data_IF_922021644386
#
_entry.id   IF_922021644386
#
_cell.length_a   1.000
_cell.length_b   1.000
_cell.length_c   1.000
_cell.angle_alpha   90.00
_cell.angle_beta   90.00
_cell.angle_gamma   90.00
#
_symmetry.space_group_name_H-M   'P 1'
#
loop_
_entity.id
_entity.type
_entity.pdbx_description
1 polymer ?
#
# COMPACT_ATOMS: atom_id res chain seq x y z
N UNK A 1 -12.42 -0.09 -25.59
CA UNK A 1 -11.06 0.86 -25.96
C UNK A 1 -10.10 0.47 -25.25
N UNK A 2 -8.78 0.39 -25.81
CA UNK A 2 -7.92 -0.08 -24.86
C UNK A 2 -7.27 1.58 -24.24
N UNK A 3 -7.63 2.52 -24.31
CA UNK A 3 -7.44 4.09 -23.44
C UNK A 3 -7.74 4.06 -22.44
N UNK A 4 -9.27 3.50 -21.86
CA UNK A 4 -9.73 3.24 -20.99
C UNK A 4 -8.47 3.05 -19.92
N UNK A 5 -7.58 1.98 -19.94
CA UNK A 5 -7.52 0.79 -19.53
C UNK A 5 -6.19 1.44 -18.48
N UNK A 6 -5.76 2.35 -19.68
CA UNK A 6 -4.79 3.22 -18.74
C UNK A 6 -5.27 4.22 -17.89
N UNK A 7 -6.14 4.41 -17.29
CA UNK A 7 -6.34 5.41 -16.44
C UNK A 7 -6.85 4.47 -14.90
N UNK A 8 -7.26 3.39 -15.36
CA UNK A 8 -7.26 2.75 -13.73
C UNK A 8 -5.94 2.06 -13.26
N UNK A 9 -5.90 1.45 -12.23
CA UNK A 9 -4.62 1.03 -11.59
C UNK A 9 -5.47 -0.45 -10.67
N UNK A 10 -5.20 -0.90 -11.18
CA UNK A 10 -5.23 -2.45 -10.67
C UNK A 10 -4.44 -3.40 -9.46
N UNK A 11 -5.33 -2.76 -8.38
CA UNK A 11 -5.23 -3.33 -6.97
C UNK A 11 -5.74 -4.89 -6.65
N UNK A 12 -4.78 -5.92 -6.89
CA UNK A 12 -5.24 -7.12 -6.76
C UNK A 12 -5.22 -7.71 -5.01
N UNK A 13 -6.82 -8.23 -4.91
CA UNK A 13 -6.67 -8.13 -3.79
C UNK A 13 -6.42 -9.22 -3.21
N UNK A 14 -5.04 -9.74 -3.28
CA UNK A 14 -4.01 -11.08 -3.03
C UNK A 14 -3.22 -10.63 -1.98
N UNK A 15 -2.85 -11.61 -1.46
CA UNK A 15 -1.92 -11.01 -0.69
C UNK A 15 -0.27 -10.81 -1.33
N UNK A 16 -0.12 -10.62 -2.31
CA UNK A 16 1.10 -10.02 -3.01
C UNK A 16 0.66 -8.95 -3.32
N UNK A 17 -0.24 -8.90 -3.96
CA UNK A 17 -0.97 -7.17 -4.40
C UNK A 17 -1.15 -6.24 -3.07
N UNK A 18 -1.38 -6.52 -1.84
CA UNK A 18 -1.56 -5.68 -0.76
C UNK A 18 -0.48 -5.35 -0.01
N UNK A 19 0.34 -6.08 -0.03
CA UNK A 19 1.77 -6.06 1.20
C UNK A 19 2.54 -5.43 1.04
N UNK A 20 3.01 -4.96 -0.35
CA UNK A 20 3.22 -3.63 -0.67
C UNK A 20 3.09 -2.43 0.03
N UNK A 21 1.59 -2.03 -0.24
CA UNK A 21 1.34 -1.24 0.60
C UNK A 21 1.25 -0.92 2.09
N UNK A 22 1.41 -2.12 2.54
CA UNK A 22 0.87 -2.58 4.06
C UNK A 22 2.10 -2.30 4.67
N UNK A 23 3.18 -2.85 3.82
CA UNK A 23 4.16 -2.71 4.67
C UNK A 23 4.99 -1.29 4.56
N UNK A 24 4.97 -0.71 3.67
CA UNK A 24 5.29 0.67 3.12
C UNK A 24 3.77 1.70 4.46
N UNK A 25 3.27 1.38 4.81
CA UNK A 25 2.28 1.76 5.56
C UNK A 25 2.78 2.05 7.01
N UNK A 26 3.15 0.43 7.43
CA UNK A 26 4.04 0.27 8.80
C UNK A 26 5.04 1.24 8.69
N UNK A 27 5.87 1.15 7.85
CA UNK A 27 7.37 2.14 7.64
C UNK A 27 6.73 3.20 7.65
N UNK A 28 6.06 4.41 7.02
CA UNK A 28 5.69 5.35 7.21
C UNK A 28 4.83 5.68 8.77
N UNK A 29 3.80 4.67 9.11
CA UNK A 29 3.84 5.36 10.74
C UNK A 29 4.55 4.62 11.49
N UNK A 30 5.41 3.89 11.49
CA UNK A 30 6.61 3.64 12.61
C UNK A 30 7.42 5.12 12.91
N UNK A 31 7.66 5.30 11.58
CA UNK A 31 8.84 6.96 11.33
C UNK A 31 7.98 7.65 11.35
N UNK A 32 7.07 7.96 12.04
CA UNK A 32 6.09 9.28 12.03
C UNK A 32 6.18 10.27 11.02
N UNK A 33 5.51 9.82 9.52
CA UNK A 33 6.07 10.14 8.40
C UNK A 33 4.75 10.82 8.29
N UNK A 34 3.77 10.29 8.27
CA UNK A 34 2.42 10.34 7.85
C UNK A 34 1.21 10.63 9.50
N UNK A 35 0.59 11.87 9.43
CA UNK A 35 -0.81 12.47 10.23
C UNK A 35 -1.77 11.71 9.58
N UNK A 36 -2.66 12.28 10.38
CA UNK A 36 -4.14 11.48 10.07
C UNK A 36 -5.21 12.76 11.16
N UNK A 37 -6.01 13.20 10.93
CA UNK A 37 -6.88 13.71 12.00
C UNK A 37 -7.49 13.35 13.12
N UNK A 38 -7.48 13.38 13.68
CA UNK A 38 -8.97 13.04 14.96
C UNK A 38 -10.23 12.63 14.27
N UNK A 39 -10.25 11.55 13.74
CA UNK A 39 -11.39 11.20 13.20
C UNK A 39 -11.64 9.91 13.87
N UNK A 40 -13.01 9.53 14.08
CA UNK A 40 -13.56 8.40 15.02
C UNK A 40 -14.22 7.54 14.20
N UNK A 41 -14.02 7.56 13.17
CA UNK A 41 -14.45 6.22 12.03
C UNK A 41 -13.06 5.37 11.56
N UNK A 42 -12.42 6.50 11.61
CA UNK A 42 -10.95 5.88 10.67
C UNK A 42 -9.95 5.07 11.87
N UNK A 43 -10.06 5.56 12.82
CA UNK A 43 -9.12 5.12 14.45
C UNK A 43 -10.04 3.62 14.48
N UNK A 44 -12.00 3.60 14.42
CA UNK A 44 -12.59 2.88 14.98
C UNK A 44 -12.46 1.37 14.15
N UNK A 45 -12.23 1.79 12.63
CA UNK A 45 -12.16 0.65 11.48
C UNK A 45 -10.39 0.03 11.78
N UNK A 46 -9.59 1.65 12.20
CA UNK A 46 -8.16 1.04 12.13
C UNK A 46 -8.21 -0.03 13.82
N UNK A 47 -8.84 0.17 14.41
CA UNK A 47 -8.95 -0.93 15.78
C UNK A 47 -9.43 -2.14 15.35
N UNK A 48 -10.20 -2.08 13.80
CA UNK A 48 -10.93 -3.54 13.80
C UNK A 48 -10.10 -4.36 12.53
N UNK A 49 -9.12 -3.52 12.37
CA UNK A 49 -8.40 -5.14 10.99
C UNK A 49 -7.48 -6.23 12.09
N UNK A 50 -7.70 -7.33 11.40
CA UNK A 50 -7.36 -8.16 11.44
C UNK A 50 -6.31 -8.66 10.34
N UNK A 51 -4.72 -9.16 10.57
CA UNK A 51 -3.92 -9.11 10.09
C UNK A 51 -3.72 -10.68 9.50
N UNK A 52 -3.59 -11.30 8.37
CA UNK A 52 -2.97 -12.34 8.36
C UNK A 52 -1.25 -12.33 7.61
N UNK A 53 -1.11 -13.57 7.87
CA UNK A 53 0.68 -13.12 7.28
C UNK A 53 1.01 -14.79 6.94
N UNK A 54 1.30 -14.58 5.81
CA UNK A 54 1.91 -16.36 5.18
C UNK A 54 2.82 -16.75 5.51
N UNK A 55 3.81 -17.52 5.18
CA UNK A 55 5.21 -17.89 5.38
C UNK A 55 6.60 -17.28 4.38
N UNK A 56 5.65 -16.51 3.82
CA UNK A 56 6.70 -15.69 2.93
C UNK A 56 7.04 -13.98 3.55
N UNK A 57 6.31 -14.14 5.12
CA UNK A 57 5.67 -12.77 5.36
C UNK A 57 4.96 -11.95 4.49
N UNK A 58 4.15 -12.07 4.11
CA UNK A 58 3.38 -11.52 2.90
C UNK A 58 2.12 -11.16 3.54
N UNK A 59 1.73 -9.81 3.64
CA UNK A 59 0.69 -9.27 4.90
C UNK A 59 -0.32 -8.99 4.03
N UNK A 60 -1.70 -8.94 4.69
CA UNK A 60 -2.97 -9.08 3.90
C UNK A 60 -4.13 -8.71 5.24
N UNK A 61 -4.91 -7.77 5.38
CA UNK A 61 -6.17 -6.94 5.84
C UNK A 61 -7.18 -8.65 5.96
N UNK A 62 -7.68 -9.28 6.97
CA UNK A 62 -8.45 -10.39 6.63
C UNK A 62 -10.00 -9.84 7.15
N UNK A 63 -10.91 -9.81 5.84
CA UNK A 63 -12.17 -9.04 6.08
C UNK A 63 -12.84 -10.27 7.28
N UNK A 64 -12.49 -11.76 7.06
CA UNK A 64 -13.45 -12.38 7.10
C UNK A 64 -13.04 -12.96 8.81
N UNK A 65 -11.88 -12.44 9.18
CA UNK A 65 -11.47 -12.30 11.01
C UNK A 65 -11.78 -11.36 11.23
N UNK A 66 -12.07 -10.12 10.57
CA UNK A 66 -11.71 -8.66 10.91
C UNK A 66 -13.00 -8.80 12.11
N UNK A 67 -12.73 -8.02 13.38
CA UNK A 67 -14.24 -7.80 14.40
C UNK A 67 -15.47 -7.07 13.49
N UNK A 68 -15.36 -5.98 12.85
CA UNK A 68 -16.26 -5.12 12.15
C UNK A 68 -15.70 -4.50 11.15
N UNK A 69 -16.28 -3.81 10.42
CA UNK A 69 -16.35 -2.90 9.27
C UNK A 69 -14.30 -2.44 9.18
N UNK A 70 -13.88 -2.51 7.77
CA UNK A 70 -12.82 -2.30 7.82
C UNK A 70 -12.39 -1.78 6.41
N UNK A 71 -13.91 -1.44 5.88
CA UNK A 71 -13.19 -0.19 4.55
C UNK A 71 -12.35 1.10 4.57
N UNK A 72 -12.52 1.57 5.82
CA UNK A 72 -11.51 2.69 5.41
C UNK A 72 -10.09 3.12 6.22
N UNK A 73 -9.96 1.99 6.29
CA UNK A 73 -8.51 0.90 6.38
C UNK A 73 -7.83 0.20 5.31
N UNK A 74 -8.64 -0.29 4.55
CA UNK A 74 -8.22 -1.34 3.17
C UNK A 74 -8.06 0.16 2.51
N UNK A 75 -9.30 1.00 2.03
CA UNK A 75 -9.23 2.32 1.42
C UNK A 75 -7.84 2.74 1.52
N UNK A 76 -7.20 3.05 2.44
CA UNK A 76 -5.75 4.04 2.55
C UNK A 76 -4.64 2.83 2.15
N UNK A 77 -4.48 0.93 2.47
CA UNK A 77 -4.01 0.46 1.94
C UNK A 77 -4.25 0.16 0.55
N UNK A 78 -4.78 0.18 -0.06
CA UNK A 78 -4.99 0.27 -2.04
C UNK A 78 -4.36 1.71 -2.29
N UNK A 79 -5.03 2.83 -1.49
CA UNK A 79 -3.84 4.12 -1.72
C UNK A 79 -2.77 3.76 -1.83
N UNK A 80 -2.12 3.56 -0.59
CA UNK A 80 -0.81 3.28 -1.00
C UNK A 80 -0.21 2.14 -1.87
N UNK A 81 -0.53 1.13 -1.75
CA UNK A 81 -0.04 0.10 -2.95
C UNK A 81 -0.39 0.71 -4.47
N UNK A 82 -1.62 1.34 -4.64
CA UNK A 82 -1.21 2.00 -5.88
C UNK A 82 -0.56 3.12 -5.78
N UNK A 83 0.02 4.11 -4.77
CA UNK A 83 1.09 5.08 -4.84
C UNK A 83 2.06 4.79 -5.32
N UNK A 84 2.64 3.65 -4.53
CA UNK A 84 4.16 2.73 -4.60
C UNK A 84 3.83 2.52 -6.28
N UNK A 85 2.92 1.70 -6.71
CA UNK A 85 3.12 1.30 -8.44
C UNK A 85 3.02 2.13 -9.17
N UNK A 86 2.74 3.44 -8.95
CA UNK A 86 2.44 4.90 -9.54
C UNK A 86 3.66 6.04 -9.46
N UNK A 87 4.52 5.23 -8.49
CA UNK A 87 5.70 6.13 -8.30
C UNK A 87 6.62 5.42 -9.64
N UNK A 88 7.48 6.63 -10.51
CA UNK A 88 8.00 6.45 -11.51
C UNK A 88 9.12 5.87 -11.14
N UNK A 89 9.98 4.71 -11.34
CA UNK A 89 10.79 3.85 -11.39
C UNK A 89 12.16 5.64 -11.61
N UNK A 90 12.73 5.90 -11.05
CA UNK A 90 13.49 7.02 -10.75
C UNK A 90 14.51 6.08 -11.53
N UNK A 91 14.42 6.55 -12.65
CA UNK A 91 15.75 6.59 -13.71
C UNK A 91 17.16 6.92 -12.68
N UNK A 92 17.68 5.75 -12.70
CA UNK A 92 19.32 5.77 -12.44
C UNK A 92 19.98 6.90 -12.90
N UNK A 93 20.74 7.61 -12.33
CA UNK A 93 21.52 9.03 -12.93
C UNK A 93 22.54 8.12 -13.78
N UNK A 94 22.69 6.70 -13.84
CA UNK A 94 23.80 6.46 -14.60
C UNK A 94 22.65 5.76 -16.05
N UNK A 95 21.63 5.82 -15.90
CA UNK A 95 20.57 5.64 -17.00
C UNK A 95 20.71 6.55 -18.09
N UNK A 96 20.35 8.23 -17.70
CA UNK A 96 20.87 9.34 -18.06
C UNK A 96 22.52 9.39 -18.74
N UNK A 97 23.35 9.25 -17.82
CA UNK A 97 24.69 9.74 -17.66
C UNK A 97 25.27 8.88 -18.24
N UNK A 98 25.17 7.18 -17.84
CA UNK A 98 26.26 6.36 -18.37
C UNK A 98 27.14 6.16 -16.54
N UNK A 99 27.91 5.47 -17.00
CA UNK A 99 29.04 5.28 -15.76
C UNK A 99 29.91 5.94 -16.21
N UNK A 100 30.53 6.44 -15.26
CA UNK A 100 31.85 7.54 -15.32
C UNK A 100 32.62 6.63 -15.11
N UNK A 101 33.72 6.26 -15.50
CA UNK A 101 34.87 5.77 -14.68
C UNK A 101 36.28 6.51 -14.49
N UNK A 102 36.73 6.77 -13.62
CA UNK A 102 37.99 7.99 -13.26
C UNK A 102 39.14 7.05 -13.63
#
# INVERSE_FOLDING_TARGET
>A
PRTVQQKFIEIPQTMAGMTAGMKELERVFRSKQITHEEQPLGRWAFGNVIIATDGNENIKPMKDRSLERIDPTVALINAMAGAIRLERIKKSVYADRGVVVI
#
